data_IF_104661548575
#
_entry.id   IF_104661548575
#
_cell.length_a   1.000
_cell.length_b   1.000
_cell.length_c   1.000
_cell.angle_alpha   90.00
_cell.angle_beta   90.00
_cell.angle_gamma   90.00
#
_symmetry.space_group_name_H-M   'P 1'
#
loop_
_entity.id
_entity.type
_entity.pdbx_description
1 polymer ?
#
# COMPACT_ATOMS: atom_id res chain seq x y z
N UNK A 1 -27.64 42.78 -10.65
CA UNK A 1 -27.11 42.28 -10.69
C UNK A 1 -27.00 40.56 -10.73
N UNK A 2 -26.97 39.67 -11.22
CA UNK A 2 -27.55 38.07 -11.91
C UNK A 2 -26.54 37.84 -11.07
N UNK A 3 -26.03 37.25 -9.96
CA UNK A 3 -25.07 36.29 -9.58
C UNK A 3 -25.65 34.50 -10.25
N UNK A 4 -24.66 34.50 -11.13
CA UNK A 4 -24.47 33.04 -11.90
C UNK A 4 -23.52 32.74 -10.75
N UNK A 5 -24.62 31.88 -10.19
CA UNK A 5 -23.65 30.44 -9.09
C UNK A 5 -23.89 29.70 -10.57
N UNK A 6 -22.32 29.83 -10.86
CA UNK A 6 -21.79 28.62 -11.46
C UNK A 6 -21.83 27.14 -10.58
N UNK A 7 -22.33 26.02 -10.77
CA UNK A 7 -21.76 25.27 -10.04
C UNK A 7 -20.73 24.57 -10.50
N UNK A 8 -19.22 24.76 -9.28
CA UNK A 8 -18.34 24.58 -9.11
C UNK A 8 -18.93 22.69 -9.10
N UNK A 9 -19.09 21.72 -9.71
CA UNK A 9 -18.98 20.27 -9.83
C UNK A 9 -17.10 20.06 -9.24
N UNK A 10 -16.75 20.07 -8.07
CA UNK A 10 -15.77 19.87 -7.72
C UNK A 10 -15.92 18.16 -8.04
N UNK A 11 -15.40 17.62 -8.97
CA UNK A 11 -15.37 16.08 -9.47
C UNK A 11 -14.27 15.83 -8.16
N UNK A 12 -14.72 15.25 -7.12
CA UNK A 12 -14.05 14.80 -6.22
C UNK A 12 -13.75 13.37 -6.59
N UNK A 13 -12.66 12.56 -7.19
CA UNK A 13 -11.75 11.34 -6.79
C UNK A 13 -11.65 10.92 -5.79
N UNK A 14 -11.97 9.84 -5.00
CA UNK A 14 -11.49 9.21 -3.50
C UNK A 14 -10.81 8.20 -4.74
N UNK A 15 -10.05 7.79 -3.61
CA UNK A 15 -9.39 6.61 -4.14
C UNK A 15 -9.36 5.08 -2.84
N UNK A 16 -9.64 4.48 -3.17
CA UNK A 16 -9.72 3.15 -2.37
C UNK A 16 -8.66 1.97 -2.28
N UNK A 17 -8.03 1.09 -1.05
CA UNK A 17 -7.41 0.08 -0.95
C UNK A 17 -8.09 -0.55 0.15
N UNK A 18 -8.37 -1.73 -0.29
CA UNK A 18 -8.92 -3.37 0.12
C UNK A 18 -7.17 -4.61 0.46
N UNK A 19 -6.67 -4.32 1.16
CA UNK A 19 -5.54 -5.40 1.02
C UNK A 19 -5.47 -6.29 2.59
N UNK A 20 -5.36 -7.52 2.55
CA UNK A 20 -5.17 -8.67 2.94
C UNK A 20 -4.26 -9.48 2.79
N UNK A 21 -3.24 -9.26 4.01
CA UNK A 21 -2.12 -10.15 4.03
C UNK A 21 -1.79 -11.36 4.66
N UNK A 22 -1.73 -12.54 4.61
CA UNK A 22 -1.22 -13.26 5.41
C UNK A 22 0.00 -13.81 5.66
N UNK A 23 0.91 -13.67 6.40
CA UNK A 23 2.29 -13.21 6.82
C UNK A 23 2.88 -13.05 8.66
N UNK A 24 2.39 -14.40 9.01
CA UNK A 24 3.48 -13.77 10.45
C UNK A 24 4.57 -12.94 10.72
N UNK A 25 5.41 -13.27 9.71
CA UNK A 25 7.15 -12.71 10.21
C UNK A 25 6.84 -10.88 9.82
N UNK A 26 5.69 -11.08 8.45
CA UNK A 26 5.35 -9.49 8.12
C UNK A 26 4.75 -8.91 9.52
N UNK A 27 3.43 -9.62 9.96
CA UNK A 27 2.74 -9.09 10.87
C UNK A 27 3.82 -8.74 12.32
N UNK A 28 4.23 -9.70 12.43
CA UNK A 28 5.23 -9.53 13.64
C UNK A 28 6.04 -8.28 13.59
N UNK A 29 6.83 -7.95 12.48
CA UNK A 29 7.65 -6.68 11.77
C UNK A 29 6.96 -5.59 12.08
N UNK A 30 5.77 -5.42 11.47
CA UNK A 30 4.95 -4.27 11.32
C UNK A 30 4.02 -4.18 12.94
N UNK A 31 3.87 -4.67 13.69
CA UNK A 31 3.23 -4.64 15.13
C UNK A 31 4.51 -4.08 15.73
N UNK A 32 5.48 -4.71 15.87
CA UNK A 32 6.85 -3.92 16.20
C UNK A 32 6.61 -2.17 15.92
N UNK A 33 6.73 -1.49 15.09
CA UNK A 33 6.68 -0.66 14.92
C UNK A 33 5.75 0.31 15.03
N UNK A 34 4.32 -0.42 15.04
CA UNK A 34 2.92 0.07 15.35
C UNK A 34 2.90 1.40 16.65
N UNK A 35 3.49 1.21 17.06
CA UNK A 35 3.69 2.55 18.33
C UNK A 35 5.43 3.38 17.81
N UNK A 36 6.21 2.98 17.33
CA UNK A 36 6.65 3.49 16.81
C UNK A 36 6.26 4.96 16.64
N UNK A 37 7.35 5.93 16.35
CA UNK A 37 7.12 7.43 15.89
C UNK A 37 7.25 7.49 14.78
N UNK A 38 6.46 7.04 13.77
CA UNK A 38 6.28 7.10 12.26
C UNK A 38 4.84 7.78 11.68
N UNK A 39 5.19 8.51 10.85
CA UNK A 39 4.06 8.99 10.09
C UNK A 39 2.89 8.28 9.54
N UNK A 40 2.30 6.97 10.06
CA UNK A 40 1.45 6.36 8.59
C UNK A 40 0.83 7.06 8.46
N UNK A 41 0.40 6.49 7.23
CA UNK A 41 -0.74 6.93 6.14
C UNK A 41 -2.06 6.50 6.02
N UNK A 42 -2.12 5.65 6.76
CA UNK A 42 -3.29 4.48 7.06
C UNK A 42 -3.15 3.94 8.08
N UNK A 43 -4.16 3.31 8.37
CA UNK A 43 -4.36 2.88 9.78
C UNK A 43 -3.73 0.98 9.37
N UNK A 44 -3.89 0.02 10.02
CA UNK A 44 -3.58 -1.70 9.74
C UNK A 44 -4.53 -2.28 11.23
N UNK A 45 -4.60 -3.14 10.80
CA UNK A 45 -5.10 -4.48 11.84
C UNK A 45 -4.26 -5.60 11.61
N UNK A 46 -3.84 -6.23 12.81
CA UNK A 46 -3.20 -7.43 12.71
C UNK A 46 -3.77 -8.50 13.47
N UNK A 47 -4.87 -9.45 12.83
CA UNK A 47 -5.68 -10.63 13.78
C UNK A 47 -4.44 -11.71 12.97
N UNK A 48 -3.66 -12.70 14.57
CA UNK A 48 -3.27 -13.10 14.34
C UNK A 48 -1.85 -13.46 13.29
N UNK A 49 -1.83 -14.35 12.19
CA UNK A 49 -1.02 -13.75 10.52
C UNK A 49 -1.81 -13.23 9.99
N UNK A 50 -2.72 -12.74 9.64
CA UNK A 50 -3.56 -11.51 9.39
C UNK A 50 -3.46 -9.92 9.26
N UNK A 51 -2.64 -9.75 8.11
CA UNK A 51 -2.76 -8.13 7.97
C UNK A 51 -3.98 -7.36 6.92
N UNK A 52 -4.80 -6.44 7.53
CA UNK A 52 -6.02 -6.15 7.16
C UNK A 52 -5.73 -4.31 6.86
N UNK A 53 -5.59 -3.79 5.58
CA UNK A 53 -5.71 -2.81 5.21
C UNK A 53 -6.68 -2.35 4.68
N UNK A 54 -8.00 -1.20 5.07
CA UNK A 54 -9.19 -1.21 4.62
C UNK A 54 -9.29 0.40 4.50
N UNK A 55 -9.15 1.22 3.30
CA UNK A 55 -9.39 2.47 3.50
C UNK A 55 -9.81 2.78 2.32
N UNK A 56 -11.74 3.62 2.14
CA UNK A 56 -12.35 3.46 0.93
C UNK A 56 -12.33 5.31 0.33
N UNK A 57 -11.32 5.80 1.37
CA UNK A 57 -11.98 7.67 1.66
C UNK A 57 -10.96 8.31 0.59
N UNK A 58 -9.32 7.70 1.13
CA UNK A 58 -8.59 8.81 0.99
C UNK A 58 -6.81 7.83 0.45
N UNK A 59 -7.21 6.76 0.08
CA UNK A 59 -6.13 5.64 0.17
C UNK A 59 -5.16 6.44 -0.69
N UNK A 60 -3.58 6.58 -0.72
CA UNK A 60 -2.24 7.17 -1.38
C UNK A 60 -1.34 5.80 -1.86
N UNK A 61 -1.60 5.22 -3.00
CA UNK A 61 -0.88 3.95 -2.96
C UNK A 61 0.26 4.61 -4.28
N UNK A 62 1.80 5.08 -3.99
CA UNK A 62 2.54 4.64 -4.75
C UNK A 62 3.29 4.17 -6.37
N UNK A 63 3.07 2.51 -5.53
CA UNK A 63 3.22 1.49 -6.09
C UNK A 63 2.10 0.23 -6.20
N UNK A 64 1.95 -0.08 -6.67
CA UNK A 64 0.54 -1.39 -6.97
C UNK A 64 1.96 -2.86 -6.86
N UNK A 65 1.72 -3.73 -5.95
CA UNK A 65 3.15 -5.11 -6.54
C UNK A 65 1.98 -6.17 -7.71
N UNK A 66 3.15 -6.18 -8.00
CA UNK A 66 2.96 -7.03 -9.72
C UNK A 66 3.25 -8.56 -9.34
N UNK A 67 4.14 -8.79 -8.38
CA UNK A 67 4.83 -10.10 -7.99
C UNK A 67 5.04 -9.90 -6.32
N UNK A 68 5.13 -10.97 -5.80
CA UNK A 68 5.23 -11.20 -4.40
C UNK A 68 6.64 -10.46 -3.69
N UNK A 69 7.21 -10.81 -4.41
CA UNK A 69 8.57 -10.38 -4.02
C UNK A 69 8.39 -8.58 -4.06
N UNK A 70 7.66 -7.87 -4.54
CA UNK A 70 7.37 -6.54 -4.42
C UNK A 70 6.54 -5.95 -3.34
N UNK A 71 5.53 -6.78 -2.30
CA UNK A 71 4.88 -6.74 -1.96
C UNK A 71 5.08 -5.69 -0.60
N UNK A 72 6.46 -6.26 -0.08
CA UNK A 72 7.08 -5.68 1.12
C UNK A 72 7.70 -3.96 1.26
N UNK A 73 8.12 -3.95 -0.24
CA UNK A 73 8.44 -2.62 -0.63
C UNK A 73 7.13 -1.84 -1.16
N UNK A 74 6.11 -2.67 -1.50
CA UNK A 74 5.18 -1.92 -2.28
C UNK A 74 4.17 -1.41 -0.60
N UNK A 75 4.22 -2.10 0.41
CA UNK A 75 3.52 -1.99 1.39
C UNK A 75 4.24 -0.73 2.67
N UNK A 76 5.92 -0.87 2.52
CA UNK A 76 5.96 0.19 3.62
C UNK A 76 6.15 1.84 2.76
N UNK A 77 6.22 1.61 0.95
CA UNK A 77 5.74 2.99 1.00
C UNK A 77 4.59 3.22 1.31
N UNK A 78 3.30 3.01 0.84
CA UNK A 78 2.30 2.83 1.28
C UNK A 78 1.87 3.18 2.93
N UNK A 79 2.74 2.10 3.97
CA UNK A 79 2.14 2.70 5.00
C UNK A 79 2.59 4.28 5.51
N UNK A 80 3.82 3.59 5.38
CA UNK A 80 4.74 4.87 6.09
C UNK A 80 6.00 6.01 4.94
N UNK A 81 5.56 6.03 3.76
CA UNK A 81 5.87 6.84 2.59
C UNK A 81 7.99 6.37 2.71
N UNK A 82 7.89 5.49 2.53
CA UNK A 82 9.34 4.90 2.56
C UNK A 82 9.41 3.95 1.52
N UNK A 83 10.50 4.00 0.49
CA UNK A 83 10.85 2.79 -0.65
C UNK A 83 12.22 2.47 0.42
N UNK A 84 12.19 1.02 0.32
CA UNK A 84 13.10 -0.23 0.64
C UNK A 84 14.53 0.23 -0.23
N UNK A 85 14.29 0.55 -1.88
CA UNK A 85 15.56 0.93 -2.73
C UNK A 85 16.14 1.86 -2.42
N UNK A 86 16.24 3.01 -1.02
CA UNK A 86 16.49 3.65 -1.05
C UNK A 86 17.62 3.55 0.39
N UNK A 87 17.90 2.49 0.71
CA UNK A 87 18.69 1.79 2.05
C UNK A 87 20.22 1.41 0.66
N UNK A 88 19.64 1.72 -0.49
CA UNK A 88 21.45 1.45 -1.11
C UNK A 88 21.89 2.77 -1.74
N UNK A 89 21.10 3.50 -1.75
CA UNK A 89 21.52 4.68 -2.12
C UNK A 89 22.93 5.78 -1.20
N UNK A 90 23.46 5.84 -1.80
CA UNK A 90 24.66 6.54 -0.99
C UNK A 90 23.93 7.73 -0.38
N UNK A 91 23.03 8.46 -0.75
CA UNK A 91 22.75 9.59 -0.05
C UNK A 91 21.59 9.69 1.56
N UNK A 92 21.58 8.02 1.39
CA UNK A 92 20.69 7.75 2.32
C UNK A 92 20.93 7.55 3.83
N UNK A 93 20.71 8.41 5.27
CA UNK A 93 19.11 8.66 5.18
C UNK A 93 18.92 10.02 5.17
N UNK A 94 20.01 11.18 4.60
CA UNK A 94 20.08 12.28 4.96
C UNK A 94 19.41 12.99 4.14
N UNK A 95 19.43 12.85 2.64
CA UNK A 95 18.74 12.97 1.50
C UNK A 95 17.04 13.19 1.59
N UNK A 96 16.61 11.98 2.24
CA UNK A 96 15.07 11.56 2.20
C UNK A 96 14.07 11.81 3.47
N UNK A 97 14.47 13.33 4.11
CA UNK A 97 13.63 13.39 4.81
C UNK A 97 12.40 12.53 6.22
N UNK A 98 13.55 11.77 6.42
CA UNK A 98 12.70 10.22 7.29
C UNK A 98 13.11 10.51 8.28
N UNK A 99 11.76 9.65 9.33
CA UNK A 99 12.14 9.89 10.77
C UNK A 99 13.44 9.05 11.64
N UNK A 100 13.71 9.09 12.54
CA UNK A 100 14.77 7.85 13.13
C UNK A 100 13.62 6.90 13.32
N UNK A 101 12.56 6.37 13.36
CA UNK A 101 12.18 4.78 13.21
C UNK A 101 11.72 4.74 11.81
N UNK A 102 11.51 5.58 10.91
CA UNK A 102 11.14 4.86 9.36
C UNK A 102 12.71 4.39 9.35
N UNK A 103 13.94 4.86 9.15
CA UNK A 103 15.16 4.96 9.11
C UNK A 103 15.83 3.49 9.40
N UNK A 104 15.31 3.15 11.00
CA UNK A 104 15.08 1.76 11.82
C UNK A 104 14.41 0.75 11.06
N UNK A 105 13.55 1.07 10.79
CA UNK A 105 12.55 0.51 10.14
C UNK A 105 12.91 -0.84 9.13
N UNK A 106 13.47 0.64 7.48
CA UNK A 106 13.88 0.74 6.51
C UNK A 106 15.13 -0.25 6.75
N UNK A 107 15.75 -0.40 7.20
CA UNK A 107 17.55 -1.01 7.57
C UNK A 107 17.27 -2.74 8.00
N UNK A 108 15.97 -2.60 9.10
CA UNK A 108 15.26 -4.12 9.36
C UNK A 108 15.15 -4.34 8.70
N UNK A 109 13.66 -3.80 7.72
CA UNK A 109 13.20 -4.59 6.78
C UNK A 109 14.18 -4.97 5.38
N UNK A 110 15.32 -4.76 4.95
CA UNK A 110 15.76 -4.36 4.07
C UNK A 110 17.18 -5.89 4.57
N UNK A 111 17.29 -5.89 5.54
CA UNK A 111 18.17 -6.72 6.30
C UNK A 111 17.29 -8.27 6.11
N UNK A 112 16.25 -8.15 6.35
CA UNK A 112 15.13 -9.18 6.92
C UNK A 112 14.35 -9.56 5.31
N UNK A 113 14.67 -9.13 4.17
CA UNK A 113 13.70 -9.02 2.96
C UNK A 113 13.36 -10.21 2.57
N UNK A 114 14.05 -11.19 2.19
CA UNK A 114 13.89 -12.41 2.22
C UNK A 114 12.70 -13.19 3.24
N UNK A 115 13.61 -13.03 4.70
CA UNK A 115 12.26 -13.77 5.71
C UNK A 115 10.92 -12.96 5.41
N UNK A 116 10.83 -12.20 5.58
CA UNK A 116 9.89 -11.38 5.41
C UNK A 116 8.91 -11.97 4.14
N UNK A 117 9.19 -11.64 3.00
CA UNK A 117 8.93 -12.00 1.55
C UNK A 117 8.39 -13.43 1.88
N UNK A 118 9.12 -14.49 1.97
CA UNK A 118 9.47 -15.58 2.10
C UNK A 118 8.46 -16.11 3.02
N UNK A 119 7.63 -14.91 3.74
CA UNK A 119 6.85 -15.77 4.85
C UNK A 119 5.74 -15.37 4.63
N UNK A 120 5.01 -14.36 3.33
CA UNK A 120 3.61 -14.65 2.94
C UNK A 120 3.52 -15.71 2.75
N UNK A 121 1.94 -16.14 2.65
CA UNK A 121 1.30 -17.04 2.23
C UNK A 121 -0.03 -16.91 1.22
N UNK A 122 -0.65 -15.35 1.78
CA UNK A 122 -1.46 -15.13 0.27
C UNK A 122 -1.27 -13.46 0.51
N UNK A 123 -1.96 -12.93 -0.13
CA UNK A 123 -1.84 -11.23 -0.57
C UNK A 123 -3.85 -11.51 -1.36
N UNK A 124 -4.09 -10.43 -0.51
CA UNK A 124 -5.35 -9.69 -1.88
C UNK A 124 -5.16 -8.41 -1.51
N UNK A 125 -4.33 -7.65 -2.92
CA UNK A 125 -4.54 -6.05 -2.93
C UNK A 125 -5.42 -5.50 -3.92
N UNK A 126 -6.15 -5.10 -3.33
CA UNK A 126 -7.03 -4.16 -4.39
C UNK A 126 -6.98 -2.96 -4.34
N UNK A 127 -6.63 -1.73 -4.90
CA UNK A 127 -6.72 -0.52 -5.12
C UNK A 127 -7.18 0.13 -6.21
N UNK A 128 -7.86 1.20 -6.10
CA UNK A 128 -8.51 1.64 -7.11
C UNK A 128 -8.70 3.09 -7.28
N UNK A 129 -9.62 3.96 -8.08
CA UNK A 129 -9.79 5.20 -7.65
C UNK A 129 -11.72 5.15 -8.71
N UNK A 130 -12.33 5.31 -7.21
CA UNK A 130 -13.59 5.55 -7.45
C UNK A 130 -13.56 7.10 -8.26
N UNK A 131 -14.21 7.51 -8.77
CA UNK A 131 -14.82 8.65 -9.64
C UNK A 131 -15.79 8.70 -9.39
N UNK A 132 -16.60 10.25 -8.56
CA UNK A 132 -18.19 10.26 -8.46
C UNK A 132 -18.78 11.06 -9.65
N UNK A 133 -19.37 9.64 -10.36
CA UNK A 133 -20.24 9.65 -11.51
C UNK A 133 -19.79 8.85 -12.86
N UNK A 134 -18.87 8.04 -12.29
CA UNK A 134 -18.68 7.21 -13.49
C UNK A 134 -19.44 6.03 -13.47
N UNK A 135 -20.15 5.39 -14.53
CA UNK A 135 -20.80 3.92 -14.61
C UNK A 135 -19.67 2.70 -13.93
N UNK A 136 -20.29 1.88 -14.29
CA UNK A 136 -19.42 0.31 -13.71
C UNK A 136 -18.79 0.14 -15.14
N UNK A 137 -19.11 0.71 -16.20
CA UNK A 137 -18.67 0.11 -17.84
C UNK A 137 -17.19 1.89 -17.56
N UNK A 138 -17.44 2.90 -17.35
CA UNK A 138 -16.62 4.09 -17.49
C UNK A 138 -15.54 3.39 -16.42
N UNK A 139 -15.84 3.26 -14.86
CA UNK A 139 -14.66 2.84 -13.84
C UNK A 139 -14.07 1.85 -14.58
N UNK A 140 -14.36 0.68 -15.26
CA UNK A 140 -13.77 -0.49 -15.85
C UNK A 140 -12.80 -0.34 -16.80
N UNK A 141 -12.83 0.57 -17.84
CA UNK A 141 -12.16 1.58 -18.36
C UNK A 141 -11.31 2.38 -18.09
N UNK A 142 -11.01 2.65 -17.37
CA UNK A 142 -10.01 3.99 -16.67
C UNK A 142 -8.95 3.59 -16.95
N UNK A 143 -8.45 2.15 -16.29
CA UNK A 143 -7.05 2.29 -15.86
C UNK A 143 -6.82 2.31 -14.44
N UNK A 144 -7.47 2.35 -13.62
CA UNK A 144 -7.05 2.80 -12.36
C UNK A 144 -7.50 2.17 -11.29
N UNK A 145 -7.75 0.64 -11.78
CA UNK A 145 -8.08 -0.58 -10.57
C UNK A 145 -6.95 -1.02 -10.98
N UNK A 146 -6.20 -1.67 -9.88
CA UNK A 146 -4.93 -2.78 -9.88
C UNK A 146 -5.28 -3.60 -8.44
N UNK A 147 -5.68 -5.09 -9.08
CA UNK A 147 -5.76 -6.00 -8.52
C UNK A 147 -4.39 -7.07 -8.09
N UNK A 148 -3.90 -7.52 -7.20
CA UNK A 148 -2.48 -8.63 -6.90
C UNK A 148 -3.33 -9.35 -6.48
N UNK A 149 -3.33 -10.71 -6.61
CA UNK A 149 -3.77 -12.17 -5.76
C UNK A 149 -2.44 -13.28 -6.06
N UNK A 150 -2.37 -13.28 -4.72
CA UNK A 150 -1.39 -14.44 -4.67
C UNK A 150 -1.95 -15.64 -3.46
N UNK A 151 -1.16 -16.58 -3.90
CA UNK A 151 -1.80 -17.99 -3.24
C UNK A 151 -0.53 -18.76 -3.11
N UNK A 152 0.10 -18.99 -2.07
CA UNK A 152 1.22 -19.98 -2.01
C UNK A 152 1.20 -21.30 -2.05
N UNK A 153 0.25 -21.77 -1.21
CA UNK A 153 -0.04 -22.99 -1.74
C UNK A 153 -0.90 -23.44 -2.71
N UNK A 154 -2.17 -22.73 -3.25
CA UNK A 154 -2.28 -22.69 -5.08
C UNK A 154 -2.04 -22.67 -6.30
N UNK A 155 -0.70 -22.06 -5.67
CA UNK A 155 0.34 -21.72 -6.42
C UNK A 155 -0.28 -20.40 -7.40
N UNK A 156 -0.99 -19.49 -7.15
CA UNK A 156 -1.69 -18.52 -7.64
C UNK A 156 -0.44 -17.16 -7.35
N UNK A 157 -0.54 -16.48 -8.94
CA UNK A 157 -0.06 -15.13 -8.59
C UNK A 157 -0.07 -14.37 -9.55
N UNK A 158 -1.13 -13.43 -9.50
CA UNK A 158 -1.92 -12.94 -10.91
C UNK A 158 -2.23 -11.59 -10.34
N UNK A 159 -1.70 -10.43 -11.59
CA UNK A 159 -2.10 -9.05 -11.83
C UNK A 159 -2.72 -8.90 -12.85
N UNK A 160 -3.79 -8.07 -12.58
CA UNK A 160 -4.78 -7.47 -13.64
C UNK A 160 -4.67 -5.57 -13.04
N UNK A 161 -4.98 -5.53 -14.33
CA UNK A 161 -5.25 -3.23 -13.91
C UNK A 161 -6.35 -3.10 -15.43
N UNK A 162 -7.20 -2.27 -14.50
CA UNK A 162 -8.78 -2.06 -15.08
C UNK A 162 -8.82 -0.47 -15.58
#
# INVERSE_FOLDING_TARGET
MKIRTDFVTNSSSSSFGIIHIKSKALGEFLEKYRNADIPWTTDFIIDNDMIHIEDMDDIFVPRNPTCVEEVLSALLDMLAGVNLEDVESPEFPVDYDYSEEQVKMLLEANKRVKELTDSIKTVDWHTGIAEWGMDEEEEAESGSDAIFRYDREKKISEYEMF
#
